data_IF_066679122302
#
_entry.id   IF_066679122302
#
_cell.length_a   1.000
_cell.length_b   1.000
_cell.length_c   1.000
_cell.angle_alpha   90.00
_cell.angle_beta   90.00
_cell.angle_gamma   90.00
#
_symmetry.space_group_name_H-M   'P 1'
#
loop_
_entity.id
_entity.type
_entity.pdbx_description
1 polymer ?
#
# COMPACT_ATOMS: atom_id res chain seq x y z
N UNK A 1 -32.10 -0.47 54.68
CA UNK A 1 -31.04 0.04 53.96
C UNK A 1 -29.67 -0.85 53.28
N UNK A 2 -29.27 -2.10 54.05
CA UNK A 2 -28.44 -2.62 53.47
C UNK A 2 -28.45 -3.37 52.65
N UNK A 3 -29.40 -3.92 52.26
CA UNK A 3 -29.63 -4.80 50.17
C UNK A 3 -29.61 -3.57 49.68
N UNK A 4 -30.17 -2.20 49.69
CA UNK A 4 -29.79 -0.84 48.06
C UNK A 4 -28.53 -0.76 48.56
N UNK A 5 -27.66 -0.96 49.24
CA UNK A 5 -26.18 -0.68 48.84
C UNK A 5 -25.33 -1.85 48.37
N UNK A 6 -25.96 -2.68 48.67
CA UNK A 6 -25.14 -4.01 48.26
C UNK A 6 -26.05 -4.10 46.72
N UNK A 7 -26.99 -3.54 46.12
CA UNK A 7 -27.58 -3.96 44.75
C UNK A 7 -26.48 -2.46 43.89
N UNK A 8 -26.76 -0.79 44.78
CA UNK A 8 -25.69 -0.19 44.33
C UNK A 8 -23.98 -0.35 44.03
N UNK A 9 -23.53 -1.27 44.69
CA UNK A 9 -22.68 -1.59 44.38
C UNK A 9 -22.33 -2.78 43.57
N UNK A 10 -22.78 -3.26 43.26
CA UNK A 10 -22.92 -4.34 42.20
C UNK A 10 -22.95 -3.31 41.08
N UNK A 11 -23.95 -2.35 41.10
CA UNK A 11 -24.34 -1.44 39.99
C UNK A 11 -23.11 -0.95 39.41
N UNK A 12 -22.44 -0.70 40.37
CA UNK A 12 -20.97 0.57 40.26
C UNK A 12 -19.93 -0.17 39.81
N UNK A 13 -19.88 -1.30 40.18
CA UNK A 13 -18.26 -2.12 39.85
C UNK A 13 -18.98 -2.90 38.29
N UNK A 14 -20.35 -2.90 37.89
CA UNK A 14 -20.43 -3.35 36.72
C UNK A 14 -19.93 -2.00 35.39
N UNK A 15 -20.47 -1.04 35.95
CA UNK A 15 -20.16 0.77 35.34
C UNK A 15 -18.63 0.13 35.46
N UNK A 16 -17.60 0.79 36.46
CA UNK A 16 -16.02 0.40 36.46
C UNK A 16 -15.81 -0.60 35.67
N UNK A 17 -16.26 -1.88 35.61
CA UNK A 17 -16.21 -2.53 34.79
C UNK A 17 -16.37 -2.35 33.17
N UNK A 18 -17.18 -1.96 32.79
CA UNK A 18 -17.79 -1.26 31.39
C UNK A 18 -16.68 0.02 31.07
N UNK A 19 -16.68 0.75 31.72
CA UNK A 19 -15.92 1.79 31.68
C UNK A 19 -14.24 1.54 31.17
N UNK A 20 -13.27 1.06 32.28
CA UNK A 20 -12.63 0.27 32.29
C UNK A 20 -12.31 -0.81 30.84
N UNK A 21 -12.91 -1.39 30.59
CA UNK A 21 -12.61 -2.63 29.77
C UNK A 21 -13.10 -1.97 27.97
N UNK A 22 -13.47 -0.76 27.96
CA UNK A 22 -14.16 0.29 27.06
C UNK A 22 -13.13 0.94 26.43
N UNK A 23 -12.18 1.63 27.72
CA UNK A 23 -11.00 2.47 27.55
C UNK A 23 -9.77 1.32 26.35
N UNK A 24 -9.78 0.51 27.18
CA UNK A 24 -8.50 -0.49 26.45
C UNK A 24 -8.95 -1.54 25.35
N UNK A 25 -10.42 -1.36 25.73
CA UNK A 25 -11.25 -2.09 23.97
C UNK A 25 -11.53 -0.75 23.37
N UNK A 26 -11.56 0.16 23.00
CA UNK A 26 -12.17 0.88 22.16
C UNK A 26 -10.66 2.01 21.60
N UNK A 27 -9.77 2.22 22.12
CA UNK A 27 -8.21 2.34 22.20
C UNK A 27 -7.85 1.28 21.55
N UNK A 28 -7.68 0.22 22.15
CA UNK A 28 -6.68 -0.83 20.98
C UNK A 28 -7.45 -0.71 19.56
N UNK A 29 -8.57 -0.78 19.25
CA UNK A 29 -8.80 -0.86 17.75
C UNK A 29 -8.16 0.28 16.93
N UNK A 30 -7.27 -0.53 15.84
CA UNK A 30 -6.79 1.19 15.10
C UNK A 30 -7.70 1.77 14.39
N UNK A 31 -7.73 3.15 14.41
CA UNK A 31 -8.73 4.14 13.52
C UNK A 31 -8.76 4.14 12.22
N UNK A 32 -7.44 3.78 11.67
CA UNK A 32 -7.54 3.08 9.82
C UNK A 32 -8.46 2.16 9.74
N UNK A 33 -8.23 0.71 10.64
CA UNK A 33 -8.70 -0.35 10.46
C UNK A 33 -10.41 0.21 10.98
N UNK A 34 -10.80 0.52 11.31
CA UNK A 34 -11.96 0.69 12.05
C UNK A 34 -12.99 1.68 10.48
N UNK A 35 -12.12 2.45 10.20
CA UNK A 35 -12.48 3.26 9.01
C UNK A 35 -12.74 2.34 7.86
N UNK A 36 -11.53 1.11 7.48
CA UNK A 36 -11.92 0.38 6.57
C UNK A 36 -12.56 -0.74 6.83
N UNK A 37 -13.40 -1.24 7.36
CA UNK A 37 -14.38 -1.96 8.41
C UNK A 37 -15.68 -1.60 7.99
N UNK A 38 -15.44 -0.28 8.37
CA UNK A 38 -17.17 0.34 8.29
C UNK A 38 -17.56 0.54 6.62
N UNK A 39 -16.39 0.98 5.72
CA UNK A 39 -16.26 1.09 4.43
C UNK A 39 -16.87 -0.12 4.20
N UNK A 40 -15.88 -1.41 4.59
CA UNK A 40 -16.64 -2.51 4.29
C UNK A 40 -17.88 -2.71 4.63
N UNK A 41 -18.96 -2.06 5.07
CA UNK A 41 -20.11 -2.27 5.53
C UNK A 41 -20.50 -3.14 6.97
N UNK A 42 -19.66 -3.25 7.81
CA UNK A 42 -19.55 -3.25 8.67
C UNK A 42 -20.00 -2.34 10.14
N UNK A 43 -21.30 -2.78 10.35
CA UNK A 43 -22.38 -1.23 11.06
C UNK A 43 -21.42 -1.33 12.69
N UNK A 44 -20.67 -2.88 12.89
CA UNK A 44 -20.24 -2.55 14.44
C UNK A 44 -19.19 -1.28 14.48
N UNK A 45 -18.37 -1.44 13.53
CA UNK A 45 -17.25 -0.37 13.37
C UNK A 45 -17.42 0.93 13.01
N UNK A 46 -18.49 1.06 11.96
CA UNK A 46 -19.54 2.43 12.19
C UNK A 46 -20.43 3.13 13.32
N UNK A 47 -20.38 2.16 14.02
CA UNK A 47 -20.80 2.69 15.78
C UNK A 47 -19.65 2.97 16.28
N UNK A 48 -18.80 2.62 16.44
CA UNK A 48 -17.11 2.66 17.21
C UNK A 48 -16.83 3.97 16.72
N UNK A 49 -16.72 3.43 15.36
CA UNK A 49 -16.28 4.97 14.64
C UNK A 49 -16.82 6.49 14.98
N UNK A 50 -17.98 6.69 14.75
CA UNK A 50 -18.48 7.53 16.09
C UNK A 50 -18.76 8.26 17.00
N UNK A 51 -18.45 7.59 17.89
CA UNK A 51 -17.77 7.62 19.08
C UNK A 51 -16.20 8.21 19.16
N UNK A 52 -15.60 7.31 18.19
CA UNK A 52 -14.08 7.25 18.26
C UNK A 52 -13.81 8.69 17.09
N UNK A 53 -14.70 9.36 16.58
CA UNK A 53 -14.51 10.66 15.80
C UNK A 53 -13.82 11.68 16.51
N UNK A 54 -14.33 12.14 17.86
CA UNK A 54 -13.69 12.59 19.16
C UNK A 54 -13.18 11.57 20.05
N UNK A 55 -12.02 11.58 19.72
CA UNK A 55 -11.33 10.44 20.86
C UNK A 55 -11.12 10.46 22.01
N UNK A 56 -10.84 12.02 21.94
CA UNK A 56 -10.54 13.16 23.78
C UNK A 56 -11.69 13.28 24.48
N UNK A 57 -12.51 13.30 23.87
CA UNK A 57 -14.38 13.65 24.60
C UNK A 57 -14.21 12.08 25.06
N UNK A 58 -14.25 10.88 23.68
CA UNK A 58 -14.47 9.87 24.43
C UNK A 58 -13.79 9.19 25.73
N UNK A 59 -12.05 9.29 25.14
CA UNK A 59 -11.75 9.60 26.19
C UNK A 59 -11.65 9.94 27.76
N UNK A 60 -12.13 10.87 27.89
CA UNK A 60 -12.12 11.55 29.05
C UNK A 60 -13.64 11.59 29.52
N UNK A 61 -14.50 10.91 28.64
CA UNK A 61 -16.11 10.41 29.35
C UNK A 61 -15.75 9.24 30.04
N UNK A 62 -14.90 8.23 29.50
CA UNK A 62 -14.75 6.86 29.85
C UNK A 62 -13.76 6.86 31.49
N UNK A 63 -13.12 7.62 31.37
CA UNK A 63 -12.13 7.92 32.59
C UNK A 63 -12.79 8.70 33.75
N UNK A 64 -13.57 10.04 33.29
CA UNK A 64 -14.59 10.20 34.48
C UNK A 64 -15.31 9.35 34.93
N UNK A 65 -15.69 8.75 34.16
CA UNK A 65 -16.87 7.91 34.55
C UNK A 65 -16.15 6.94 35.46
N UNK A 66 -15.08 6.15 35.02
CA UNK A 66 -14.31 4.69 35.63
C UNK A 66 -14.37 5.44 37.34
N UNK A 67 -13.43 6.34 37.01
CA UNK A 67 -12.99 7.82 38.50
C UNK A 67 -14.03 7.08 39.38
N UNK A 68 -15.04 7.93 38.75
CA UNK A 68 -16.44 8.46 39.83
C UNK A 68 -16.63 7.14 39.91
N UNK A 69 -16.91 6.23 39.33
CA UNK A 69 -17.81 4.70 39.35
C UNK A 69 -16.56 3.77 41.13
N UNK A 70 -15.49 3.77 40.86
CA UNK A 70 -14.40 3.68 41.49
C UNK A 70 -14.60 4.39 43.24
N UNK A 71 -14.95 5.79 43.00
CA UNK A 71 -14.99 6.93 44.30
C UNK A 71 -16.02 5.77 44.61
N UNK A 72 -17.32 5.64 44.29
CA UNK A 72 -18.58 5.60 44.50
C UNK A 72 -18.26 3.84 45.79
N UNK A 73 -17.79 2.98 44.70
CA UNK A 73 -17.48 1.51 45.13
C UNK A 73 -17.05 1.75 46.30
N UNK A 74 -16.04 2.67 46.54
CA UNK A 74 -15.10 2.77 48.07
C UNK A 74 -16.09 3.00 48.78
N UNK A 75 -16.92 4.78 49.02
CA UNK A 75 -17.84 4.88 49.95
C UNK A 75 -18.79 4.23 50.41
N UNK A 76 -19.50 3.27 49.26
CA UNK A 76 -20.04 2.33 49.36
C UNK A 76 -19.94 1.07 50.27
N UNK A 77 -18.53 0.59 50.40
CA UNK A 77 -17.76 -0.24 50.77
C UNK A 77 -17.51 0.28 52.17
N UNK A 78 -17.27 1.60 52.26
CA UNK A 78 -16.76 2.19 53.74
C UNK A 78 -18.29 1.93 54.93
N UNK A 79 -19.48 2.45 54.09
CA UNK A 79 -20.36 2.70 54.76
C UNK A 79 -21.19 0.68 55.11
N UNK A 80 -20.29 -0.31 54.16
CA UNK A 80 -20.96 -1.32 54.81
C UNK A 80 -19.92 -1.99 55.80
N UNK A 81 -18.79 -1.85 55.93
CA UNK A 81 -17.52 -2.85 56.59
C UNK A 81 -16.55 -1.51 57.37
N UNK A 82 -16.85 -0.46 57.22
CA UNK A 82 -15.58 0.37 58.16
C UNK A 82 -14.27 0.29 57.74
N UNK A 83 -13.36 1.19 57.61
CA UNK A 83 -12.16 1.22 58.13
C UNK A 83 -10.92 0.51 57.05
N UNK A 84 -10.24 -0.46 57.48
CA UNK A 84 -9.41 -1.35 56.84
C UNK A 84 -9.79 -2.58 56.03
N UNK A 85 -10.74 -3.29 56.90
CA UNK A 85 -11.57 -4.06 55.69
C UNK A 85 -12.47 -3.59 54.66
N UNK A 86 -13.10 -2.53 54.85
CA UNK A 86 -13.91 -1.97 53.53
C UNK A 86 -12.69 -1.45 52.18
N UNK A 87 -11.85 -0.91 52.73
CA UNK A 87 -10.38 -0.73 51.58
C UNK A 87 -10.18 -2.17 51.54
N UNK A 88 -9.49 -3.01 51.94
CA UNK A 88 -9.23 -3.95 51.35
C UNK A 88 -10.09 -4.89 50.26
N UNK A 89 -11.49 -4.52 50.93
CA UNK A 89 -12.46 -5.37 50.05
C UNK A 89 -12.70 -4.60 48.00
N UNK A 90 -13.28 -3.11 48.86
CA UNK A 90 -13.14 -2.37 47.60
C UNK A 90 -12.06 -2.49 47.02
N UNK A 91 -10.87 -2.91 47.44
CA UNK A 91 -9.88 -2.84 46.18
C UNK A 91 -9.73 -4.13 45.86
N UNK A 92 -10.12 -4.88 46.01
CA UNK A 92 -9.58 -6.55 45.64
C UNK A 92 -10.78 -5.88 44.46
N UNK A 93 -12.28 -6.13 45.18
CA UNK A 93 -13.58 -6.25 44.04
C UNK A 93 -13.69 -5.28 42.67
N UNK A 94 -12.76 -3.80 43.08
CA UNK A 94 -12.58 -3.13 42.10
C UNK A 94 -11.53 -3.49 40.98
N UNK A 95 -10.53 -3.83 41.43
CA UNK A 95 -9.76 -4.69 40.79
C UNK A 95 -9.37 -5.53 39.84
N UNK A 96 -9.93 -7.02 40.55
CA UNK A 96 -10.64 -7.93 40.04
C UNK A 96 -11.68 -7.65 38.99
N UNK A 97 -12.83 -7.07 39.42
CA UNK A 97 -13.72 -7.16 38.91
C UNK A 97 -14.09 -5.94 37.88
N UNK A 98 -13.80 -5.04 38.52
CA UNK A 98 -13.56 -3.55 37.26
C UNK A 98 -12.65 -3.29 36.76
N UNK A 99 -11.69 -4.56 37.01
CA UNK A 99 -9.96 -3.69 35.95
C UNK A 99 -9.84 -4.93 35.38
N UNK A 100 -9.45 -6.03 36.11
CA UNK A 100 -8.82 -7.06 35.58
C UNK A 100 -9.58 -7.87 34.02
N UNK A 101 -10.38 -8.48 34.78
CA UNK A 101 -11.70 -9.69 33.98
C UNK A 101 -12.14 -8.78 33.27
N UNK A 102 -12.83 -7.57 33.05
CA UNK A 102 -13.20 -6.59 32.22
C UNK A 102 -12.27 -6.11 30.97
N UNK A 103 -10.92 -5.63 31.61
CA UNK A 103 -10.17 -5.02 30.53
C UNK A 103 -9.91 -6.70 29.45
N UNK A 104 -9.38 -8.00 29.72
CA UNK A 104 -9.20 -8.93 29.57
C UNK A 104 -10.36 -9.20 28.16
N UNK A 105 -11.62 -9.31 28.95
CA UNK A 105 -12.40 -9.74 28.17
C UNK A 105 -12.83 -8.56 26.52
N UNK A 106 -13.02 -7.34 27.33
CA UNK A 106 -12.52 -6.52 26.02
C UNK A 106 -11.61 -6.56 24.82
N UNK A 107 -10.29 -6.54 25.44
CA UNK A 107 -9.25 -6.96 24.42
C UNK A 107 -9.28 -7.77 23.27
N UNK A 108 -10.11 -8.87 23.74
CA UNK A 108 -10.43 -10.00 23.05
C UNK A 108 -12.11 -9.49 22.01
N UNK A 109 -12.92 -8.99 22.14
CA UNK A 109 -13.77 -8.81 21.74
C UNK A 109 -13.98 -7.49 21.52
N UNK A 110 -13.54 -6.71 21.67
CA UNK A 110 -13.30 -4.99 21.32
C UNK A 110 -14.43 -4.60 20.43
N UNK A 111 -14.33 -4.90 19.21
CA UNK A 111 -15.55 -4.27 18.11
C UNK A 111 -17.20 -4.36 18.34
N UNK A 112 -17.21 -5.88 18.47
CA UNK A 112 -18.44 -6.30 18.49
C UNK A 112 -18.84 -5.51 20.55
N UNK A 113 -18.39 -6.02 21.27
CA UNK A 113 -18.84 -4.90 22.99
C UNK A 113 -18.19 -3.73 22.89
N UNK A 114 -17.60 -3.37 22.28
CA UNK A 114 -17.69 -1.95 22.31
C UNK A 114 -18.73 -1.25 21.34
N UNK A 115 -19.22 -1.78 20.18
CA UNK A 115 -20.53 -1.51 19.48
C UNK A 115 -21.92 -1.50 19.83
N UNK A 116 -21.93 -2.65 20.94
CA UNK A 116 -23.13 -3.13 21.85
C UNK A 116 -23.62 -1.97 22.92
N UNK A 117 -22.54 -1.14 23.39
CA UNK A 117 -22.65 -0.40 24.52
C UNK A 117 -21.93 1.35 24.14
N UNK A 118 -22.11 1.22 22.48
CA UNK A 118 -22.15 2.65 22.05
C UNK A 118 -23.54 3.52 22.89
N UNK A 119 -24.33 3.01 22.78
CA UNK A 119 -25.55 3.74 23.49
C UNK A 119 -25.77 4.54 24.72
N UNK A 120 -24.85 3.32 25.19
CA UNK A 120 -24.77 3.76 26.98
C UNK A 120 -23.56 4.92 27.12
N UNK A 121 -22.46 4.28 26.27
CA UNK A 121 -21.46 5.59 26.29
C UNK A 121 -22.28 6.66 25.73
N UNK A 122 -22.79 7.14 24.92
CA UNK A 122 -23.83 8.48 24.40
C UNK A 122 -24.46 8.93 25.76
N UNK A 123 -25.04 8.33 26.28
CA UNK A 123 -26.04 8.57 27.38
C UNK A 123 -24.78 9.20 28.81
N UNK A 124 -23.65 8.29 29.02
CA UNK A 124 -22.50 8.89 29.86
C UNK A 124 -21.85 10.46 29.43
N UNK A 125 -21.81 10.50 27.99
CA UNK A 125 -21.33 11.31 27.08
C UNK A 125 -22.13 12.96 27.26
N UNK A 126 -23.26 12.47 27.41
CA UNK A 126 -24.24 13.34 27.73
C UNK A 126 -24.32 14.34 29.47
N UNK A 127 -24.19 13.35 29.73
CA UNK A 127 -24.69 13.38 31.42
C UNK A 127 -22.87 13.92 32.31
N UNK A 128 -21.86 13.44 31.33
CA UNK A 128 -20.62 13.90 31.86
C UNK A 128 -20.01 15.39 30.98
N UNK A 129 -21.16 15.59 30.03
CA UNK A 129 -20.47 16.34 29.22
C UNK A 129 -19.57 17.93 29.70
N UNK A 130 -20.35 18.47 30.74
CA UNK A 130 -19.56 20.00 31.24
C UNK A 130 -18.40 19.60 31.69
N UNK A 131 -18.19 18.07 32.90
CA UNK A 131 -16.64 17.89 32.64
C UNK A 131 -15.58 16.78 32.09
N UNK A 132 -16.00 16.30 31.12
CA UNK A 132 -15.42 15.60 29.92
C UNK A 132 -15.38 16.35 28.94
N UNK A 133 -15.91 17.18 28.24
CA UNK A 133 -16.05 17.66 27.23
C UNK A 133 -14.98 19.18 27.65
N UNK A 134 -14.68 19.92 28.33
CA UNK A 134 -13.78 20.47 29.44
C UNK A 134 -12.36 20.17 29.46
N UNK A 135 -12.59 18.69 30.06
CA UNK A 135 -10.99 18.13 29.69
C UNK A 135 -10.66 17.53 28.70
N UNK A 136 -11.74 17.38 27.36
CA UNK A 136 -11.09 17.05 26.22
C UNK A 136 -10.16 18.27 25.42
N UNK A 137 -11.49 19.18 25.30
CA UNK A 137 -10.43 20.26 25.04
C UNK A 137 -9.10 20.97 25.82
N UNK A 138 -8.97 20.68 27.07
CA UNK A 138 -7.66 20.71 27.55
C UNK A 138 -6.64 19.61 26.82
N UNK A 139 -6.94 18.38 26.59
CA UNK A 139 -5.96 17.57 25.86
C UNK A 139 -5.76 17.64 24.49
N UNK A 140 -6.95 18.34 23.75
CA UNK A 140 -6.85 18.78 22.48
C UNK A 140 -5.82 19.60 21.99
N UNK A 141 -5.80 20.73 23.42
CA UNK A 141 -4.84 22.15 23.34
C UNK A 141 -3.24 21.60 23.73
N UNK A 142 -3.23 20.48 24.31
CA UNK A 142 -1.76 19.83 25.02
C UNK A 142 -1.54 18.70 24.13
N UNK A 143 -2.33 18.08 23.47
CA UNK A 143 -1.75 16.95 22.83
C UNK A 143 -2.10 16.80 20.83
N UNK A 144 -3.03 17.65 20.96
CA UNK A 144 -3.57 17.43 19.66
C UNK A 144 -4.35 16.39 19.26
N UNK A 145 -5.24 15.87 18.59
CA UNK A 145 -6.61 15.48 18.30
C UNK A 145 -5.58 13.88 17.68
N UNK A 146 -6.45 13.38 18.08
CA UNK A 146 -5.57 11.73 17.18
C UNK A 146 -5.30 11.26 15.99
N UNK A 147 -4.81 11.86 15.47
CA UNK A 147 -4.27 11.78 13.86
C UNK A 147 -4.52 10.33 13.47
N UNK A 148 -4.69 10.06 12.14
CA UNK A 148 -4.97 8.57 11.49
C UNK A 148 -3.14 8.68 11.03
N UNK A 149 -2.61 7.29 11.65
CA UNK A 149 -1.29 6.76 11.22
C UNK A 149 -1.25 6.00 9.85
N UNK A 150 -0.58 6.63 8.87
CA UNK A 150 -0.72 6.11 7.68
C UNK A 150 1.03 4.98 7.87
N UNK A 151 0.29 3.63 7.15
CA UNK A 151 1.48 2.75 7.10
C UNK A 151 2.63 2.89 6.25
N UNK A 152 3.81 3.39 6.83
CA UNK A 152 5.25 3.74 6.31
C UNK A 152 5.39 2.48 5.41
N UNK A 153 5.93 2.99 4.19
CA UNK A 153 6.05 1.90 2.65
C UNK A 153 7.45 0.55 3.71
N UNK A 154 8.09 1.24 4.28
CA UNK A 154 8.81 -0.27 4.90
C UNK A 154 7.98 -1.15 5.42
N UNK A 155 6.74 -0.59 6.62
CA UNK A 155 6.18 -1.63 7.44
C UNK A 155 5.24 -2.00 6.51
N UNK A 156 4.92 -1.23 5.56
CA UNK A 156 3.69 -2.28 4.82
C UNK A 156 4.42 -3.41 3.61
N UNK A 157 5.70 -3.13 3.52
CA UNK A 157 6.37 -4.04 3.00
C UNK A 157 6.88 -5.50 3.78
N UNK A 158 6.54 -5.14 5.31
CA UNK A 158 6.64 -6.25 6.20
C UNK A 158 5.60 -7.22 6.51
N UNK A 159 4.47 -6.10 6.31
CA UNK A 159 3.01 -6.61 6.45
C UNK A 159 2.60 -7.50 5.53
N UNK A 160 2.98 -7.29 4.30
CA UNK A 160 2.51 -7.97 3.17
C UNK A 160 3.73 -9.40 2.90
N UNK A 161 4.87 -9.26 3.30
CA UNK A 161 6.02 -10.43 3.93
C UNK A 161 5.32 -11.16 4.81
N UNK A 162 5.01 -10.69 6.19
CA UNK A 162 3.69 -11.84 6.66
C UNK A 162 2.85 -12.75 6.26
N UNK A 163 1.94 -11.58 5.65
CA UNK A 163 0.67 -12.42 5.03
C UNK A 163 1.42 -13.62 4.02
N UNK A 164 2.30 -13.17 2.75
CA UNK A 164 3.23 -14.33 1.92
C UNK A 164 3.53 -15.45 3.13
N UNK A 165 3.75 -15.33 4.30
CA UNK A 165 4.69 -16.48 4.90
C UNK A 165 3.18 -17.21 5.62
N UNK A 166 2.39 -16.58 5.74
CA UNK A 166 1.12 -17.41 6.58
C UNK A 166 0.02 -17.88 5.96
N UNK A 167 -0.25 -19.70 6.07
CA UNK A 167 -0.87 -20.51 5.32
C UNK A 167 -2.30 -20.40 6.16
N UNK A 168 -2.55 -18.97 7.08
CA UNK A 168 -3.96 -18.85 7.14
C UNK A 168 -4.60 -16.97 6.92
N UNK A 169 -3.47 -16.84 5.63
CA UNK A 169 -3.41 -15.32 4.97
C UNK A 169 -4.65 -15.79 4.24
N UNK A 170 -5.68 -14.59 3.80
CA UNK A 170 -6.06 -14.77 2.29
C UNK A 170 -5.54 -14.23 1.32
N UNK A 171 -4.21 -13.29 1.35
CA UNK A 171 -3.58 -12.89 0.50
C UNK A 171 -2.38 -14.40 0.05
N UNK A 172 -2.58 -14.71 -1.20
CA UNK A 172 -2.12 -15.77 -2.01
C UNK A 172 -0.57 -15.35 -1.85
N UNK A 173 0.39 -16.32 -2.16
CA UNK A 173 1.68 -16.01 -2.42
C UNK A 173 2.40 -15.12 -3.12
N UNK A 174 1.93 -15.81 -4.52
CA UNK A 174 1.87 -14.78 -6.04
C UNK A 174 1.46 -13.33 -5.96
N UNK A 175 0.36 -13.35 -5.11
CA UNK A 175 0.17 -11.77 -5.59
C UNK A 175 0.51 -11.62 -4.37
N UNK A 176 0.79 -11.44 -2.90
CA UNK A 176 1.89 -10.69 -2.10
C UNK A 176 3.13 -10.38 -2.65
N UNK A 177 3.63 -11.16 -3.49
CA UNK A 177 4.71 -11.27 -3.83
C UNK A 177 4.66 -9.85 -5.48
N UNK A 178 4.17 -10.17 -6.29
CA UNK A 178 3.30 -9.32 -6.79
C UNK A 178 3.39 -7.84 -6.72
N UNK A 179 2.85 -7.42 -5.16
CA UNK A 179 2.49 -6.54 -4.89
C UNK A 179 3.99 -5.63 -4.20
N UNK A 180 4.43 -6.52 -3.68
CA UNK A 180 6.28 -6.61 -3.30
C UNK A 180 6.99 -6.05 -4.73
N UNK A 181 6.79 -6.66 -5.64
CA UNK A 181 7.81 -6.37 -6.42
C UNK A 181 7.12 -5.02 -7.24
N UNK A 182 6.13 -4.28 -7.40
CA UNK A 182 5.12 -3.24 -7.37
C UNK A 182 5.98 -2.35 -6.49
N UNK A 183 5.89 -2.55 -5.22
CA UNK A 183 6.79 -1.48 -4.19
C UNK A 183 8.25 -1.81 -4.38
N UNK A 184 8.97 -1.92 -4.98
CA UNK A 184 10.09 -1.44 -5.25
C UNK A 184 10.62 -1.41 -6.72
N UNK A 185 9.38 -0.69 -7.17
CA UNK A 185 9.91 0.03 -8.78
C UNK A 185 10.72 1.28 -7.98
N UNK A 186 10.04 2.08 -7.19
CA UNK A 186 10.67 3.01 -6.64
C UNK A 186 12.00 2.75 -6.07
N UNK A 187 12.57 1.58 -5.80
CA UNK A 187 13.93 1.13 -4.99
C UNK A 187 14.96 1.27 -6.11
N UNK A 188 14.38 0.81 -7.45
CA UNK A 188 15.35 0.15 -8.38
C UNK A 188 15.71 1.09 -9.67
N UNK A 189 16.69 1.19 -9.56
CA UNK A 189 17.33 2.12 -11.12
C UNK A 189 17.42 1.54 -12.01
N UNK A 190 17.43 2.18 -13.13
CA UNK A 190 17.51 1.88 -14.96
C UNK A 190 18.22 1.17 -15.01
N UNK A 191 19.28 1.18 -14.09
CA UNK A 191 20.89 0.96 -14.45
C UNK A 191 21.19 -0.57 -14.31
N UNK A 192 19.75 -1.24 -13.45
CA UNK A 192 19.97 -2.19 -12.82
C UNK A 192 19.08 -3.25 -13.63
N UNK A 193 18.21 -2.80 -14.55
CA UNK A 193 17.34 -3.68 -15.05
C UNK A 193 17.24 -3.31 -16.88
N UNK A 194 16.39 -4.58 -17.46
CA UNK A 194 16.95 -4.45 -18.88
C UNK A 194 18.18 -4.79 -19.32
N UNK A 195 18.39 -5.12 -20.69
CA UNK A 195 19.53 -5.68 -21.39
C UNK A 195 20.67 -4.67 -21.87
N UNK A 196 21.95 -4.91 -21.66
CA UNK A 196 22.84 -4.62 -22.45
C UNK A 196 22.81 -4.30 -23.81
N UNK A 197 22.92 -2.85 -24.52
CA UNK A 197 22.61 -2.78 -25.81
C UNK A 197 23.59 -3.08 -26.85
N UNK A 198 23.83 -3.97 -27.71
CA UNK A 198 24.32 -4.37 -28.64
C UNK A 198 25.20 -3.14 -29.13
N UNK A 199 26.53 -3.16 -29.54
CA UNK A 199 26.86 -2.07 -30.23
C UNK A 199 26.36 -2.27 -31.81
N UNK A 200 26.54 -3.54 -32.15
CA UNK A 200 25.99 -3.69 -33.47
C UNK A 200 24.86 -3.20 -33.96
N UNK A 201 23.83 -3.25 -33.19
CA UNK A 201 22.59 -2.83 -33.32
C UNK A 201 22.49 -1.40 -32.93
N UNK A 202 23.37 -0.64 -33.30
CA UNK A 202 23.18 0.71 -33.31
C UNK A 202 23.69 1.55 -34.66
N UNK A 203 22.71 2.06 -35.13
CA UNK A 203 22.72 2.85 -36.62
C UNK A 203 22.69 3.93 -36.59
N UNK A 204 24.26 4.84 -36.83
CA UNK A 204 23.76 6.28 -37.19
C UNK A 204 22.98 6.47 -38.31
N UNK A 205 22.15 7.54 -38.60
CA UNK A 205 21.24 8.22 -40.07
C UNK A 205 21.55 9.86 -39.63
N UNK A 206 21.52 10.31 -40.88
CA UNK A 206 21.50 11.33 -41.11
C UNK A 206 20.05 12.59 -40.70
N UNK A 207 19.78 13.65 -40.00
CA UNK A 207 18.38 13.57 -39.45
C UNK A 207 17.87 14.93 -39.58
N UNK A 208 16.81 15.09 -40.37
CA UNK A 208 15.66 16.15 -40.39
C UNK A 208 14.50 16.54 -40.13
N UNK A 209 14.64 17.22 -39.45
CA UNK A 209 13.50 17.74 -38.42
C UNK A 209 13.06 17.11 -37.26
N UNK A 210 13.76 16.39 -36.85
CA UNK A 210 14.11 15.28 -35.77
C UNK A 210 14.15 13.72 -35.83
N UNK A 211 13.87 13.58 -37.41
CA UNK A 211 13.11 12.33 -38.08
C UNK A 211 14.70 11.75 -38.47
N UNK A 212 14.62 10.49 -38.53
CA UNK A 212 16.32 9.73 -39.15
C UNK A 212 15.92 9.91 -40.17
N UNK A 213 16.65 10.43 -41.64
CA UNK A 213 16.68 9.87 -43.30
C UNK A 213 17.25 8.77 -43.58
N UNK A 214 16.34 7.89 -43.91
CA UNK A 214 16.69 6.76 -44.71
C UNK A 214 17.42 6.12 -45.65
N UNK A 215 17.96 5.32 -46.23
CA UNK A 215 18.72 5.51 -47.42
C UNK A 215 17.44 5.05 -48.71
N UNK A 216 17.78 4.99 -49.59
CA UNK A 216 16.46 4.03 -50.68
C UNK A 216 17.34 2.63 -50.86
N UNK A 217 15.99 2.05 -49.95
CA UNK A 217 15.91 0.34 -49.54
C UNK A 217 15.16 -0.16 -50.84
N UNK A 218 16.80 -1.03 -51.00
CA UNK A 218 16.08 -2.08 -52.31
C UNK A 218 15.54 -2.98 -51.19
N UNK A 219 14.33 -3.41 -52.05
CA UNK A 219 13.27 -4.93 -51.29
C UNK A 219 14.34 -5.96 -51.04
N UNK A 220 15.68 -6.14 -51.13
CA UNK A 220 16.41 -7.54 -51.45
C UNK A 220 17.40 -7.32 -49.72
N UNK A 221 17.73 -8.69 -49.66
CA UNK A 221 18.48 -8.91 -48.47
C UNK A 221 20.04 -8.71 -48.89
N UNK A 222 20.56 -8.05 -49.84
CA UNK A 222 21.31 -7.75 -50.37
C UNK A 222 21.86 -6.36 -50.30
N UNK A 223 20.05 -5.57 -49.84
CA UNK A 223 20.43 -4.20 -50.05
C UNK A 223 21.65 -3.72 -48.25
N UNK A 224 22.61 -2.57 -48.73
CA UNK A 224 23.37 -2.57 -47.74
C UNK A 224 22.98 -2.01 -45.96
N UNK A 225 21.62 -1.30 -46.31
CA UNK A 225 21.09 -1.18 -44.97
C UNK A 225 20.36 -2.36 -44.32
N UNK A 226 19.45 -3.07 -45.11
CA UNK A 226 18.81 -4.69 -44.57
C UNK A 226 19.86 -5.16 -44.25
N UNK A 227 20.96 -5.77 -44.61
CA UNK A 227 22.24 -6.34 -44.69
C UNK A 227 23.23 -5.85 -42.79
N UNK A 228 23.03 -4.95 -42.83
CA UNK A 228 23.64 -4.24 -41.38
C UNK A 228 22.54 -4.34 -40.64
N UNK A 229 20.88 -4.20 -40.71
CA UNK A 229 20.34 -4.35 -39.56
C UNK A 229 19.90 -5.52 -39.13
N UNK A 230 20.29 -6.65 -40.69
CA UNK A 230 19.92 -8.24 -40.46
C UNK A 230 21.34 -8.93 -39.37
N UNK A 231 22.67 -8.31 -39.70
CA UNK A 231 23.91 -8.71 -39.46
C UNK A 231 23.93 -8.43 -37.61
N UNK A 232 23.07 -7.44 -37.16
CA UNK A 232 22.54 -6.88 -35.92
C UNK A 232 22.57 -7.94 -34.64
N UNK A 233 21.40 -8.75 -35.78
CA UNK A 233 20.86 -10.21 -35.08
C UNK A 233 19.62 -9.65 -33.64
N UNK A 234 19.35 -8.29 -33.76
CA UNK A 234 19.01 -8.40 -32.25
C UNK A 234 17.59 -7.79 -33.09
N UNK A 235 16.44 -7.84 -32.34
CA UNK A 235 14.66 -7.35 -32.76
C UNK A 235 14.94 -5.71 -32.99
N UNK A 236 15.60 -5.44 -31.33
CA UNK A 236 15.22 -3.79 -31.55
C UNK A 236 16.82 -3.18 -32.01
N UNK A 237 16.80 -2.35 -33.19
CA UNK A 237 18.12 -1.76 -33.66
C UNK A 237 17.29 -0.39 -33.43
N UNK A 238 18.77 0.11 -32.73
CA UNK A 238 18.57 2.08 -32.02
C UNK A 238 19.07 2.51 -33.21
N UNK A 239 18.62 3.52 -33.51
CA UNK A 239 18.83 4.48 -34.67
C UNK A 239 19.05 5.79 -33.89
N UNK A 240 20.30 5.98 -34.34
CA UNK A 240 21.17 7.97 -33.69
C UNK A 240 21.23 8.67 -34.83
N UNK A 241 21.57 10.11 -34.14
CA UNK A 241 22.06 11.24 -35.32
C UNK A 241 23.13 10.49 -35.09
N UNK A 242 23.54 11.40 -35.98
CA UNK A 242 25.18 11.52 -36.58
C UNK A 242 26.20 12.10 -34.96
N UNK A 243 25.76 12.51 -34.56
CA UNK A 243 26.10 12.78 -32.96
C UNK A 243 26.13 11.50 -31.70
N UNK A 244 25.49 10.55 -32.26
CA UNK A 244 25.60 9.65 -31.26
C UNK A 244 24.00 9.63 -30.65
N UNK A 245 23.34 10.40 -30.50
CA UNK A 245 22.17 10.35 -29.61
C UNK A 245 20.97 9.20 -30.55
N UNK A 246 20.15 8.81 -29.58
CA UNK A 246 19.08 8.23 -29.94
C UNK A 246 18.36 8.67 -30.33
N UNK A 247 17.41 8.18 -31.38
CA UNK A 247 16.18 9.15 -31.97
C UNK A 247 14.88 8.15 -32.59
N UNK A 248 15.10 6.96 -32.24
CA UNK A 248 14.04 6.06 -32.98
C UNK A 248 14.47 4.69 -32.58
N UNK A 249 14.08 3.56 -32.38
CA UNK A 249 13.85 2.24 -32.30
C UNK A 249 13.26 1.71 -33.58
N UNK A 250 14.01 0.79 -34.05
CA UNK A 250 13.50 -0.24 -35.49
C UNK A 250 13.07 -1.80 -34.81
N UNK A 251 12.31 -2.10 -35.18
CA UNK A 251 11.72 -3.35 -35.10
C UNK A 251 12.32 -4.37 -36.02
N UNK A 252 13.18 -5.28 -36.08
CA UNK A 252 13.74 -5.60 -37.52
C UNK A 252 12.87 -7.22 -37.61
N UNK A 253 12.23 -7.63 -37.00
CA UNK A 253 11.48 -8.46 -36.98
C UNK A 253 10.49 -8.75 -37.74
N UNK A 254 9.46 -7.39 -37.66
CA UNK A 254 8.54 -7.71 -38.34
C UNK A 254 9.01 -6.45 -39.68
N UNK A 255 10.01 -5.90 -39.75
CA UNK A 255 10.65 -5.11 -41.09
C UNK A 255 10.75 -6.79 -42.01
N UNK A 256 11.67 -7.58 -40.98
CA UNK A 256 12.13 -8.53 -42.49
C UNK A 256 11.21 -9.70 -42.53
N UNK A 257 10.09 -9.61 -41.28
CA UNK A 257 8.82 -10.63 -42.14
C UNK A 257 7.82 -10.07 -43.13
N UNK A 258 7.91 -8.98 -43.07
CA UNK A 258 7.10 -8.05 -44.30
C UNK A 258 8.00 -8.33 -45.50
N UNK A 259 8.93 -7.93 -45.49
CA UNK A 259 10.04 -8.66 -46.67
C UNK A 259 10.12 -9.47 -47.35
N UNK A 260 9.88 -10.29 -46.24
CA UNK A 260 9.97 -12.05 -47.01
C UNK A 260 8.32 -12.54 -47.21
N UNK A 261 7.59 -11.39 -46.88
CA UNK A 261 6.18 -12.11 -47.94
C UNK A 261 6.12 -10.93 -48.45
N UNK A 262 7.64 -10.54 -49.29
CA UNK A 262 7.23 -9.16 -50.34
C UNK A 262 6.33 -8.13 -50.38
N UNK A 263 5.93 -7.74 -49.15
CA UNK A 263 5.05 -6.17 -49.00
C UNK A 263 6.53 -5.25 -48.92
N UNK A 264 5.74 -4.20 -49.89
CA UNK A 264 6.83 -2.74 -50.29
C UNK A 264 6.82 -2.52 -48.55
N UNK A 265 8.25 -2.49 -48.34
CA UNK A 265 8.90 -1.58 -46.78
C UNK A 265 9.56 -0.49 -47.03
N UNK A 266 8.60 0.62 -46.11
CA UNK A 266 9.25 1.50 -45.72
C UNK A 266 9.77 1.21 -44.27
N UNK A 267 11.18 1.54 -43.94
CA UNK A 267 11.66 1.49 -42.68
C UNK A 267 11.28 2.45 -41.18
N UNK A 268 10.65 3.87 -42.12
CA UNK A 268 9.73 4.66 -41.40
C UNK A 268 8.99 4.30 -40.79
N UNK A 269 8.28 2.76 -41.19
CA UNK A 269 7.02 2.30 -40.59
C UNK A 269 7.09 1.68 -39.55
N UNK A 270 8.46 0.79 -39.30
CA UNK A 270 8.83 -0.49 -38.27
C UNK A 270 9.43 0.73 -37.29
N UNK A 271 9.42 2.17 -37.26
CA UNK A 271 10.43 2.71 -36.09
C UNK A 271 9.19 3.15 -35.07
N UNK A 272 9.72 3.08 -34.13
CA UNK A 272 9.40 3.19 -32.99
C UNK A 272 9.59 4.23 -32.17
N UNK A 273 9.23 5.19 -31.01
CA UNK A 273 9.41 6.34 -30.25
C UNK A 273 9.85 5.52 -28.68
N UNK A 274 11.45 5.30 -28.27
CA UNK A 274 11.98 5.11 -27.09
C UNK A 274 11.68 6.16 -26.34
N UNK A 275 11.96 5.58 -25.31
CA UNK A 275 11.78 6.56 -23.87
C UNK A 275 13.14 6.52 -23.39
N UNK A 276 13.94 7.90 -23.79
CA UNK A 276 15.42 7.93 -23.37
C UNK A 276 15.51 8.42 -22.31
N UNK A 277 16.31 7.74 -21.31
CA UNK A 277 16.71 7.70 -19.94
C UNK A 277 18.25 8.23 -20.53
N UNK A 278 18.86 8.98 -19.52
CA UNK A 278 20.41 9.16 -19.75
C UNK A 278 20.76 9.41 -18.34
N UNK A 279 20.50 9.96 -17.07
CA UNK A 279 20.67 9.74 -15.92
C UNK A 279 20.96 8.34 -15.42
N UNK A 280 21.71 8.02 -14.30
CA UNK A 280 21.96 6.75 -14.14
C UNK A 280 21.52 6.45 -12.66
N UNK A 281 20.65 7.91 -12.11
CA UNK A 281 19.75 8.18 -10.90
C UNK A 281 18.61 7.25 -11.47
N UNK A 282 18.01 7.58 -12.72
CA UNK A 282 16.53 7.50 -12.83
C UNK A 282 15.96 5.91 -12.13
N UNK A 283 14.95 6.17 -11.77
CA UNK A 283 14.21 4.72 -10.85
C UNK A 283 12.93 4.66 -11.97
N UNK A 284 12.88 3.02 -11.75
CA UNK A 284 11.67 2.57 -12.60
C UNK A 284 10.29 3.03 -12.47
N UNK A 285 9.85 3.77 -11.42
CA UNK A 285 9.08 4.55 -11.18
C UNK A 285 8.88 5.70 -12.11
N UNK A 286 9.67 5.98 -12.11
CA UNK A 286 9.87 7.37 -13.05
C UNK A 286 9.73 7.51 -14.65
N UNK A 287 10.00 6.39 -14.91
CA UNK A 287 9.74 5.50 -16.67
C UNK A 287 8.89 4.90 -16.93
N UNK A 288 8.59 4.23 -16.16
CA UNK A 288 7.06 2.73 -16.46
C UNK A 288 5.67 3.81 -16.50
N UNK A 289 5.28 5.05 -16.41
CA UNK A 289 4.31 5.94 -16.65
C UNK A 289 4.29 6.73 -17.83
N UNK A 290 5.70 6.54 -18.41
CA UNK A 290 5.94 7.07 -19.45
C UNK A 290 5.96 6.74 -20.71
N UNK A 291 5.20 5.52 -20.78
CA UNK A 291 5.30 4.58 -21.71
C UNK A 291 3.61 4.56 -22.15
N UNK A 292 3.71 4.07 -23.58
CA UNK A 292 2.06 4.82 -24.15
C UNK A 292 1.70 3.19 -24.47
N UNK A 293 0.17 3.29 -24.08
CA UNK A 293 -0.39 2.47 -24.64
C UNK A 293 -1.56 3.11 -26.02
N UNK A 294 -1.51 2.81 -27.07
CA UNK A 294 -1.43 3.05 -28.17
C UNK A 294 -2.93 2.00 -28.67
N UNK A 295 -3.95 2.05 -28.46
CA UNK A 295 -5.24 1.16 -28.76
C UNK A 295 -4.94 1.35 -30.30
N UNK A 296 -4.92 -0.55 -30.73
CA UNK A 296 -4.39 -0.68 -32.10
C UNK A 296 -6.05 -1.18 -32.21
N UNK A 297 -6.75 -0.48 -33.37
CA UNK A 297 -8.16 -0.62 -33.75
C UNK A 297 -8.64 -1.73 -34.18
N UNK A 298 -7.46 -2.98 -34.75
CA UNK A 298 -7.96 -3.83 -35.44
C UNK A 298 -7.46 -5.41 -34.47
N UNK A 299 -6.91 -4.93 -33.68
CA UNK A 299 -6.01 -6.47 -32.79
C UNK A 299 -6.22 -6.23 -31.23
N UNK A 300 -7.26 -5.29 -30.81
CA UNK A 300 -7.52 -4.93 -29.26
C UNK A 300 -6.06 -4.42 -28.55
N UNK A 301 -6.82 -4.71 -26.94
CA UNK A 301 -5.45 -3.94 -26.41
C UNK A 301 -3.94 -4.70 -26.30
N UNK A 302 -3.34 -3.94 -27.51
CA UNK A 302 -2.22 -4.27 -27.61
C UNK A 302 -1.00 -3.13 -27.18
N UNK A 303 -0.30 -3.77 -25.89
CA UNK A 303 0.73 -2.87 -25.59
C UNK A 303 1.47 -2.57 -26.68
N UNK A 304 1.64 -1.14 -27.18
CA UNK A 304 2.11 -0.65 -28.61
C UNK A 304 3.92 -0.72 -28.31
N UNK A 305 4.72 -1.25 -27.69
CA UNK A 305 5.67 -1.61 -27.56
C UNK A 305 7.07 -0.61 -27.62
N UNK A 306 6.45 0.51 -26.55
CA UNK A 306 7.71 1.90 -26.19
C UNK A 306 8.54 1.09 -25.34
N UNK A 307 10.17 0.93 -25.96
CA UNK A 307 11.29 0.45 -25.82
C UNK A 307 11.52 2.02 -24.81
N UNK A 308 12.34 1.18 -23.62
CA UNK A 308 12.94 2.35 -22.84
C UNK A 308 14.46 1.91 -23.19
N UNK A 309 15.03 2.99 -23.18
CA UNK A 309 16.73 2.82 -23.61
C UNK A 309 17.16 3.83 -22.38
N UNK A 310 18.21 3.22 -21.85
CA UNK A 310 19.09 3.93 -21.27
C UNK A 310 20.31 4.40 -21.57
N UNK A 311 20.54 5.32 -21.83
CA UNK A 311 21.31 5.48 -22.75
C UNK A 311 22.43 6.69 -22.11
N UNK A 312 23.68 5.83 -21.09
CA UNK A 312 24.33 6.10 -20.43
C UNK A 312 26.06 6.24 -21.46
N UNK A 313 27.29 7.10 -20.88
CA UNK A 313 28.32 7.15 -21.47
C UNK A 313 29.19 5.52 -21.38
N UNK A 314 29.34 5.27 -20.04
CA UNK A 314 29.50 4.04 -19.48
C UNK A 314 29.03 2.83 -20.38
N UNK A 315 27.52 3.05 -20.13
CA UNK A 315 26.33 1.46 -20.13
C UNK A 315 25.53 2.04 -21.62
N UNK A 316 24.76 1.31 -21.94
CA UNK A 316 23.44 1.52 -22.81
C UNK A 316 22.71 0.05 -22.64
N UNK A 317 21.46 0.66 -22.19
CA UNK A 317 20.73 -0.84 -21.81
C UNK A 317 19.41 -0.42 -22.47
N UNK A 318 18.47 -1.76 -22.90
CA UNK A 318 17.38 -1.70 -23.83
C UNK A 318 16.72 -1.78 -22.78
N UNK A 319 15.09 -2.22 -22.54
CA UNK A 319 14.20 -2.37 -21.60
C UNK A 319 13.14 -2.57 -22.48
N UNK A 320 12.08 -4.20 -22.91
CA UNK A 320 11.16 -3.83 -22.55
C UNK A 320 9.48 -4.20 -22.21
N UNK A 321 8.74 -4.07 -22.39
CA UNK A 321 7.33 -4.73 -21.98
C UNK A 321 7.39 -6.19 -20.99
N UNK A 322 8.17 -7.18 -22.23
CA UNK A 322 8.35 -8.16 -21.45
C UNK A 322 9.78 -8.55 -19.99
N UNK A 323 10.73 -7.55 -20.78
CA UNK A 323 11.66 -7.06 -19.18
C UNK A 323 10.78 -6.47 -17.97
N UNK A 324 9.89 -5.86 -18.13
CA UNK A 324 9.72 -5.16 -17.20
C UNK A 324 8.33 -5.96 -16.21
N UNK A 325 7.71 -6.94 -17.40
CA UNK A 325 6.59 -7.74 -16.84
C UNK A 325 7.67 -9.19 -16.24
N UNK A 326 8.41 -9.66 -16.80
CA UNK A 326 9.66 -10.36 -15.86
C UNK A 326 9.77 -10.34 -14.62
N UNK A 327 10.38 -8.86 -14.98
CA UNK A 327 10.62 -8.34 -12.97
C UNK A 327 9.30 -8.27 -12.48
N UNK A 328 8.28 -7.99 -12.65
CA UNK A 328 7.24 -7.72 -12.11
C UNK A 328 6.92 -9.45 -11.64
N UNK A 329 7.01 -10.77 -12.35
CA UNK A 329 7.07 -12.02 -12.21
C UNK A 329 7.93 -12.24 -11.49
N UNK A 330 9.07 -11.95 -10.91
CA UNK A 330 9.92 -12.80 -10.69
C UNK A 330 9.85 -12.88 -9.17
N UNK A 331 10.16 -14.29 -9.41
CA UNK A 331 9.51 -15.16 -7.85
C UNK A 331 8.33 -15.41 -7.58
N UNK A 332 7.51 -15.35 -8.97
CA UNK A 332 6.09 -15.69 -8.68
C UNK A 332 6.34 -17.21 -9.86
N UNK A 333 7.07 -16.37 -11.16
CA UNK A 333 6.98 -17.53 -11.52
C UNK A 333 8.17 -18.73 -12.26
N UNK A 334 8.04 -19.68 -12.39
CA UNK A 334 8.70 -20.82 -11.82
C UNK A 334 10.07 -20.50 -13.33
N UNK A 335 10.96 -20.83 -13.24
CA UNK A 335 12.19 -20.65 -14.09
C UNK A 335 12.31 -21.92 -14.66
N UNK A 336 12.21 -21.98 -15.84
CA UNK A 336 12.83 -23.18 -16.73
C UNK A 336 13.85 -23.15 -17.02
N UNK A 337 14.90 -23.86 -16.47
CA UNK A 337 16.21 -23.86 -17.02
C UNK A 337 16.12 -24.75 -18.87
N UNK A 338 15.90 -23.82 -19.64
CA UNK A 338 16.16 -24.22 -20.87
C UNK A 338 17.45 -25.29 -21.21
N UNK A 339 17.15 -26.61 -21.04
CA UNK A 339 17.96 -27.59 -21.36
C UNK A 339 17.81 -28.11 -22.80
N UNK A 340 18.54 -26.86 -23.96
CA UNK A 340 18.18 -27.50 -25.36
C UNK A 340 20.08 -27.52 -25.30
#
# INVERSE_FOLDING_TARGET
MEIITWILLLFFVSQSAMFSGLTIGLFGLSRMGLETEAESGNLDARKVLDIRHDSNYLLTTLLWGNVAANVLIALLTNSLMGGMAAFLFSTVITTCFGEIMPQAYFTRKALKAGASLVPIVRVYQLLLFPVAKSSAIMLDWWLGKEELTFFRERSLKKVLQRHIQSERSDIGSVEGQGALNFLTLDDTKITKEGNPIDPKSIIALPTKNRKPVFPEVKQTLEDPFLKKVSEAGRKWIIITNLEGEPIRTLNSDDLFRDLAYGNTIYPEDYCHRPVIVTSPKTRLEEVIPKLRLYPDQDKGEVIDLDVIIYWGDDEKRIMTGSDILARLLRGVVRRVETTF
#
